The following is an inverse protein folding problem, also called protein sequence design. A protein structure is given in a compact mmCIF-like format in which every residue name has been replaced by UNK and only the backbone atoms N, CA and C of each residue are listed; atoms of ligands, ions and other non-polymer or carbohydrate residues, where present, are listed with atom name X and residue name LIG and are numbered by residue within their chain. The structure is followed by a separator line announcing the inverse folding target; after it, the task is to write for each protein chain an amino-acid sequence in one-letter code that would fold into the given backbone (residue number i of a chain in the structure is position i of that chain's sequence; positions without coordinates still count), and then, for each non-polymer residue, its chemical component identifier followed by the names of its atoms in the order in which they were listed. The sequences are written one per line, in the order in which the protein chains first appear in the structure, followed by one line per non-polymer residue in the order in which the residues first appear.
data_IF_908979322280
#
_entry.id   IF_908979322280
#
_cell.length_a   1.000
_cell.length_b   1.000
_cell.length_c   1.000
_cell.angle_alpha   90.00
_cell.angle_beta   90.00
_cell.angle_gamma   90.00
#
_symmetry.space_group_name_H-M   'P 1'
#
loop_
_entity.id
_entity.type
_entity.pdbx_description
1 polymer ?
#
# COMPACT_ATOMS: atom_id res chain seq x y z
N UNK A 1 0.30 24.68 7.18
CA UNK A 1 0.97 23.78 6.35
C UNK A 1 1.35 23.94 4.95
N UNK A 2 2.56 24.43 4.48
CA UNK A 2 3.10 24.68 3.02
C UNK A 2 3.47 23.10 2.55
N UNK A 3 2.79 23.47 1.05
CA UNK A 3 3.44 21.95 0.18
C UNK A 3 2.26 22.11 -1.05
N UNK A 4 3.03 21.41 -1.56
CA UNK A 4 2.08 21.15 -3.25
C UNK A 4 0.93 20.10 -2.87
N UNK A 5 0.04 20.79 -3.28
CA UNK A 5 -1.76 19.92 -3.19
C UNK A 5 -1.07 18.85 -4.01
N UNK A 6 -1.85 17.55 -3.52
CA UNK A 6 -2.06 16.58 -4.32
C UNK A 6 -3.67 16.35 -4.26
N UNK A 7 -4.35 15.48 -5.28
CA UNK A 7 -5.44 14.46 -5.29
C UNK A 7 -5.06 13.30 -4.82
N UNK A 8 -5.77 12.30 -4.14
CA UNK A 8 -5.46 10.73 -4.01
C UNK A 8 -7.02 10.14 -4.09
N UNK A 9 -7.19 9.31 -4.65
CA UNK A 9 -8.38 8.29 -5.17
C UNK A 9 -7.98 7.05 -4.16
N UNK A 10 -8.94 6.50 -3.59
CA UNK A 10 -8.79 5.09 -2.82
C UNK A 10 -9.93 4.15 -2.82
N UNK A 11 -9.59 3.33 -2.24
CA UNK A 11 -11.04 2.37 -2.20
C UNK A 11 -10.77 1.43 -0.55
N UNK A 12 -11.14 0.94 -0.55
CA UNK A 12 -11.56 -0.14 0.35
C UNK A 12 -10.99 -1.81 -0.26
N UNK A 13 -10.33 -2.27 -0.99
CA UNK A 13 -9.92 -2.92 -1.96
C UNK A 13 -8.79 -3.05 -1.99
N UNK A 14 -7.81 -4.42 -1.99
CA UNK A 14 -6.38 -4.18 -2.31
C UNK A 14 -5.44 -3.21 -1.38
N UNK A 15 -4.93 -2.80 -2.33
CA UNK A 15 -4.36 -2.15 -1.25
C UNK A 15 -4.12 -0.10 -1.76
N UNK A 16 -5.59 -0.37 -1.46
CA UNK A 16 -6.81 1.23 -1.52
C UNK A 16 -6.37 2.29 -2.80
N UNK A 17 -5.08 2.54 -2.87
CA UNK A 17 -4.74 3.66 -3.74
C UNK A 17 -4.83 3.33 -5.24
N UNK A 18 -5.76 3.73 -6.00
CA UNK A 18 -6.37 3.86 -7.20
C UNK A 18 -5.53 5.35 -8.29
N UNK A 19 -5.70 5.96 -7.70
CA UNK A 19 -4.71 6.98 -8.62
C UNK A 19 -4.62 8.34 -7.91
N UNK A 20 -3.54 9.14 -8.31
CA UNK A 20 -2.81 10.58 -7.63
C UNK A 20 -2.67 11.08 -8.47
N UNK A 21 -2.53 12.27 -8.16
CA UNK A 21 -1.78 13.30 -9.04
C UNK A 21 -1.84 15.02 -8.82
N UNK A 22 -1.81 15.50 -9.11
CA UNK A 22 -1.20 16.89 -8.89
C UNK A 22 -2.10 18.12 -9.69
N UNK A 23 -2.43 18.97 -9.12
CA UNK A 23 -3.50 20.10 -9.67
C UNK A 23 -5.36 19.52 -10.30
N UNK A 24 -4.62 18.67 -11.45
CA UNK A 24 -5.80 18.24 -12.18
C UNK A 24 -5.32 17.26 -12.59
N UNK A 25 -6.21 16.54 -13.34
CA UNK A 25 -6.26 14.84 -14.10
C UNK A 25 -5.20 15.03 -15.28
N UNK A 26 -4.76 16.05 -15.60
CA UNK A 26 -3.78 15.79 -16.86
C UNK A 26 -2.22 15.74 -16.33
N UNK A 27 -2.02 16.03 -14.96
CA UNK A 27 -1.16 15.84 -14.29
C UNK A 27 -1.28 14.70 -13.33
N UNK A 28 -1.93 13.94 -13.51
CA UNK A 28 -1.88 12.88 -12.80
C UNK A 28 -0.36 11.88 -12.47
N UNK A 29 0.00 11.13 -11.35
CA UNK A 29 0.87 10.35 -11.61
C UNK A 29 0.58 9.13 -11.29
N UNK A 30 -0.34 8.81 -11.19
CA UNK A 30 -1.04 7.50 -11.46
C UNK A 30 -2.61 7.69 -12.05
N UNK A 31 -2.68 7.11 -13.23
CA UNK A 31 -3.90 7.35 -14.02
C UNK A 31 -5.23 7.56 -13.59
N UNK A 32 -5.90 8.61 -13.43
CA UNK A 32 -7.04 8.45 -12.88
C UNK A 32 -8.32 7.19 -13.78
N UNK A 33 -8.84 6.51 -12.93
CA UNK A 33 -9.77 5.80 -13.05
C UNK A 33 -11.38 6.04 -12.60
N UNK A 34 -12.05 6.13 -12.96
CA UNK A 34 -13.22 5.99 -12.79
C UNK A 34 -13.71 5.04 -11.49
N UNK A 35 -14.47 5.42 -10.53
CA UNK A 35 -14.82 4.14 -9.41
C UNK A 35 -15.06 2.79 -10.13
N UNK A 36 -16.12 2.47 -11.05
CA UNK A 36 -16.43 1.21 -11.60
C UNK A 36 -15.33 0.17 -12.09
N UNK A 37 -13.90 1.21 -12.62
CA UNK A 37 -13.20 0.37 -13.03
C UNK A 37 -12.15 0.47 -12.04
N UNK A 38 -12.00 1.59 -11.39
CA UNK A 38 -10.74 1.11 -10.06
C UNK A 38 -11.17 0.33 -8.78
N UNK A 39 -12.21 0.16 -8.53
CA UNK A 39 -12.85 -1.23 -7.46
C UNK A 39 -12.58 -2.44 -8.47
N UNK A 40 -12.55 -2.40 -9.45
CA UNK A 40 -12.47 -4.13 -10.17
C UNK A 40 -10.74 -4.26 -9.87
N UNK A 41 -10.12 -3.54 -10.82
CA UNK A 41 -8.39 -3.10 -10.52
C UNK A 41 -7.47 -2.90 -9.82
N UNK A 42 -7.89 -1.99 -8.53
CA UNK A 42 -6.86 -2.33 -7.57
C UNK A 42 -6.30 -2.88 -7.03
N UNK A 43 -6.95 -4.26 -6.68
CA UNK A 43 -6.20 -5.43 -6.51
C UNK A 43 -5.04 -5.68 -7.50
N UNK A 44 -4.96 -5.60 -8.46
CA UNK A 44 -4.20 -6.10 -9.45
C UNK A 44 -3.42 -4.55 -10.49
N UNK A 45 -3.58 -3.61 -9.64
CA UNK A 45 -3.18 -2.39 -10.29
C UNK A 45 -2.51 -1.45 -9.19
N UNK A 46 -1.27 -0.83 -9.58
CA UNK A 46 -1.17 0.08 -8.35
C UNK A 46 0.09 -0.56 -7.27
N UNK A 47 -0.38 -0.48 -5.88
CA UNK A 47 0.17 -1.38 -5.28
C UNK A 47 0.06 -2.43 -4.62
N UNK A 48 0.99 -3.64 -4.76
CA UNK A 48 1.20 -4.52 -3.90
C UNK A 48 2.02 -4.80 -3.07
N UNK A 49 2.33 -5.45 -2.19
CA UNK A 49 2.80 -6.62 -1.68
C UNK A 49 2.98 -8.07 -1.68
N UNK A 50 4.22 -8.60 -2.03
CA UNK A 50 4.63 -9.94 -1.98
C UNK A 50 5.49 -10.23 -0.73
N UNK A 51 5.20 -11.54 0.01
CA UNK A 51 6.59 -11.74 0.93
C UNK A 51 6.81 -13.36 0.81
N UNK A 52 7.76 -13.62 0.65
CA UNK A 52 8.16 -14.73 1.31
C UNK A 52 8.83 -14.99 2.81
N UNK A 53 8.04 -16.19 3.43
CA UNK A 53 8.21 -16.11 4.59
C UNK A 53 8.18 -17.89 4.95
N UNK A 54 9.10 -18.14 5.32
CA UNK A 54 9.45 -19.55 5.26
C UNK A 54 9.47 -20.84 3.98
N UNK A 55 9.55 -19.96 2.70
CA UNK A 55 9.41 -20.85 1.66
C UNK A 55 7.91 -20.56 1.27
N UNK A 56 7.12 -19.92 2.09
CA UNK A 56 5.74 -19.52 1.48
C UNK A 56 5.56 -18.48 1.04
N UNK A 57 4.68 -18.27 0.06
CA UNK A 57 4.25 -17.19 -0.66
C UNK A 57 3.27 -16.40 -0.04
N UNK A 58 3.17 -15.18 0.15
CA UNK A 58 1.78 -14.63 0.89
C UNK A 58 1.73 -13.29 0.71
N UNK A 59 0.32 -12.67 -0.19
CA UNK A 59 0.23 -11.23 -0.64
C UNK A 59 -0.62 -10.72 0.31
N UNK A 60 -0.38 -10.11 1.11
CA UNK A 60 -1.72 -8.89 2.28
C UNK A 60 -2.53 -8.48 1.55
N UNK A 61 -3.73 -8.00 2.19
CA UNK A 61 -4.54 -7.33 1.39
C UNK A 61 -4.84 -7.61 -0.43
N UNK A 62 -4.73 -9.30 -0.38
CA UNK A 62 -5.18 -10.12 -1.24
C UNK A 62 -7.37 -10.11 -1.14
N UNK A 63 -7.47 -9.94 -2.23
CA UNK A 63 -9.39 -10.48 -2.21
C UNK A 63 -9.61 -11.66 -2.21
N UNK A 64 -8.50 -12.39 -2.07
CA UNK A 64 -9.20 -13.89 -1.62
C UNK A 64 -8.61 -14.58 -0.18
N UNK A 65 -8.10 -13.28 0.01
CA UNK A 65 -7.77 -13.78 1.62
C UNK A 65 -8.98 -13.20 2.87
N UNK A 66 -8.82 -14.29 3.55
CA UNK A 66 -10.13 -14.11 4.74
C UNK A 66 -8.99 -13.81 5.89
N UNK A 67 -8.10 -13.35 5.74
CA UNK A 67 -7.62 -12.40 7.05
C UNK A 67 -8.58 -11.16 7.09
N UNK A 68 -8.46 -10.53 8.56
CA UNK A 68 -9.35 -9.53 8.99
C UNK A 68 -8.27 -8.37 8.52
N UNK A 69 -8.76 -7.23 7.60
CA UNK A 69 -8.35 -6.29 7.21
C UNK A 69 -8.54 -5.02 7.68
N UNK A 70 -7.96 -3.87 8.40
CA UNK A 70 -8.47 -2.58 8.97
C UNK A 70 -8.31 -1.49 8.23
N UNK A 71 -9.23 -0.95 7.72
CA UNK A 71 -8.76 0.20 6.75
C UNK A 71 -9.16 1.55 8.13
N UNK A 72 -8.26 2.44 8.06
CA UNK A 72 -8.09 3.83 9.24
C UNK A 72 -7.39 4.78 8.20
N UNK A 73 -8.58 6.04 8.32
CA UNK A 73 -8.49 7.02 7.72
C UNK A 73 -8.44 8.35 8.84
N UNK A 74 -7.00 9.28 8.08
CA UNK A 74 -7.19 10.60 9.27
C UNK A 74 -7.11 11.65 7.89
N UNK A 75 -7.22 12.53 8.75
CA UNK A 75 -7.60 14.19 7.92
C UNK A 75 -5.86 13.74 7.17
N UNK A 76 -4.82 13.45 7.51
CA UNK A 76 -3.26 13.29 7.13
C UNK A 76 -2.89 11.92 6.55
N UNK A 77 -3.35 11.11 6.85
CA UNK A 77 -2.97 9.28 6.39
C UNK A 77 -3.82 8.66 5.90
N UNK A 78 -3.93 7.54 5.01
CA UNK A 78 -4.62 6.41 4.80
C UNK A 78 -3.48 4.99 5.82
N UNK A 79 -3.76 4.38 6.47
CA UNK A 79 -3.29 3.03 7.09
C UNK A 79 -3.96 1.74 6.63
N UNK A 80 -3.66 0.78 6.40
CA UNK A 80 -4.00 -0.57 6.25
C UNK A 80 -3.66 -1.59 7.01
N UNK A 81 -4.37 -2.12 7.79
CA UNK A 81 -3.56 -3.27 8.86
C UNK A 81 -4.41 -4.61 8.21
N UNK A 82 -3.21 -5.71 8.08
CA UNK A 82 -3.62 -7.12 7.82
C UNK A 82 -3.07 -7.50 9.08
N UNK A 83 -3.84 -8.73 9.94
CA UNK A 83 -2.96 -9.80 10.73
C UNK A 83 -3.44 -11.13 9.93
N UNK A 84 -2.50 -11.71 9.40
CA UNK A 84 -2.50 -13.13 8.92
C UNK A 84 -2.31 -13.87 10.42
N UNK A 85 -3.23 -15.09 11.05
CA UNK A 85 -3.14 -15.52 12.31
C UNK A 85 -2.26 -17.18 12.09
N UNK A 86 -2.57 -17.59 11.04
CA UNK A 86 -1.71 -18.99 10.28
C UNK A 86 -0.25 -18.58 10.39
N UNK A 87 0.40 -17.55 9.41
CA UNK A 87 1.65 -16.71 9.53
C UNK A 87 2.19 -16.41 10.69
N UNK A 88 1.51 -15.94 11.16
CA UNK A 88 1.78 -14.99 12.53
C UNK A 88 2.37 -13.81 11.92
N UNK A 89 1.98 -13.27 11.39
CA UNK A 89 2.32 -11.84 11.12
C UNK A 89 1.52 -10.76 10.95
N UNK A 90 1.43 -9.48 10.98
CA UNK A 90 0.87 -8.07 10.89
C UNK A 90 1.75 -7.75 9.99
N UNK A 91 0.81 -7.00 8.78
CA UNK A 91 1.52 -5.92 7.70
C UNK A 91 0.84 -4.70 8.15
N UNK A 92 1.07 -4.09 7.83
CA UNK A 92 0.53 -2.19 8.26
C UNK A 92 1.45 -1.40 6.94
N UNK A 93 0.21 -0.50 6.16
CA UNK A 93 0.80 0.31 5.03
C UNK A 93 0.39 1.37 5.22
N UNK A 94 1.00 2.25 5.31
CA UNK A 94 0.54 3.73 5.76
C UNK A 94 1.04 4.62 4.40
N UNK A 95 0.04 5.16 3.75
CA UNK A 95 0.13 6.14 2.81
C UNK A 95 -0.10 7.65 3.38
N UNK A 96 0.60 8.84 3.09
CA UNK A 96 0.93 9.85 3.39
C UNK A 96 1.03 10.93 2.26
N UNK A 97 0.75 11.95 2.29
CA UNK A 97 1.44 13.23 1.42
C UNK A 97 2.96 13.35 1.85
N UNK A 98 3.77 14.16 1.57
CA UNK A 98 5.39 14.55 1.77
C UNK A 98 4.81 15.73 2.02
N UNK A 99 4.99 16.35 3.69
CA UNK A 99 4.85 17.85 3.49
C UNK A 99 5.84 18.57 3.44
N UNK A 100 5.83 19.97 3.42
CA UNK A 100 7.08 20.67 3.31
C UNK A 100 7.51 20.82 2.09
N UNK A 101 7.43 19.88 1.14
CA UNK A 101 8.53 19.65 -0.37
C UNK A 101 7.74 20.91 -1.42
N UNK A 102 8.41 20.59 -2.76
CA UNK A 102 8.32 21.70 -3.51
C UNK A 102 7.58 20.94 -4.74
N UNK A 103 7.72 19.74 -3.98
CA UNK A 103 6.66 18.67 -5.30
C UNK A 103 5.51 17.96 -4.74
N UNK A 104 4.75 17.86 -5.33
CA UNK A 104 3.47 16.75 -4.88
C UNK A 104 3.82 15.35 -4.65
N UNK A 105 3.77 14.81 -3.51
CA UNK A 105 4.67 13.64 -3.28
C UNK A 105 3.43 12.55 -2.71
N UNK A 106 3.07 11.36 -2.65
CA UNK A 106 2.70 10.49 -1.63
C UNK A 106 3.62 9.29 -1.13
N UNK A 107 4.13 9.22 -0.33
CA UNK A 107 4.99 8.16 0.98
C UNK A 107 4.12 7.00 0.88
N UNK A 108 4.67 5.97 0.93
CA UNK A 108 4.12 4.78 1.33
C UNK A 108 5.23 3.98 1.79
N UNK A 109 4.74 3.59 3.28
CA UNK A 109 5.79 2.80 4.24
C UNK A 109 5.03 1.33 4.11
N UNK A 110 5.59 0.07 4.17
CA UNK A 110 5.22 -0.71 4.86
C UNK A 110 6.00 -1.65 5.79
N UNK A 111 5.16 -1.72 7.21
CA UNK A 111 6.03 -2.35 8.39
C UNK A 111 5.42 -3.45 8.79
N UNK A 112 6.29 -4.57 8.47
CA UNK A 112 5.99 -6.21 8.61
C UNK A 112 6.32 -6.44 10.26
N UNK A 113 5.67 -7.01 10.82
CA UNK A 113 5.57 -7.08 12.52
C UNK A 113 5.43 -9.42 12.77
N UNK A 114 6.62 -9.72 12.79
CA UNK A 114 6.49 -11.12 13.26
C UNK A 114 5.83 -10.84 14.64
N UNK A 115 4.93 -11.79 14.06
CA UNK A 115 3.87 -11.74 16.24
C UNK A 115 4.53 -13.69 16.42
N UNK A 116 5.12 -14.22 15.74
CA UNK A 116 5.57 -15.56 16.31
C UNK A 116 6.88 -15.16 17.38
N UNK A 117 6.57 -16.00 18.52
CA UNK A 117 7.82 -16.59 19.29
C UNK A 117 8.97 -16.62 19.48
N UNK A 118 9.60 -16.32 17.62
CA UNK A 118 10.68 -17.15 17.69
C UNK A 118 11.24 -16.03 15.62
N UNK A 119 11.99 -16.13 15.92
CA UNK A 119 12.92 -15.33 14.56
C UNK A 119 12.34 -15.96 13.26
N UNK A 120 11.58 -14.98 11.91
CA UNK A 120 11.23 -15.88 10.95
C UNK A 120 12.29 -14.69 9.97
N UNK A 121 12.45 -16.11 9.00
CA UNK A 121 13.29 -15.49 7.74
C UNK A 121 11.81 -15.15 6.57
N UNK A 122 12.03 -13.63 6.50
CA UNK A 122 10.84 -12.99 5.47
C UNK A 122 11.41 -12.32 4.67
N UNK A 123 11.61 -12.44 3.58
CA UNK A 123 12.09 -11.39 2.03
C UNK A 123 10.91 -10.74 1.43
N UNK A 124 10.88 -9.26 1.98
CA UNK A 124 9.63 -8.77 1.40
C UNK A 124 10.43 -8.63 -0.09
N UNK A 125 9.61 -8.98 -1.59
CA UNK A 125 9.98 -9.15 -2.59
C UNK A 125 9.73 -7.52 -4.00
N UNK A 126 11.17 -7.28 -3.68
CA UNK A 126 10.99 -5.82 -3.93
C UNK A 126 11.05 -5.41 -5.62
N UNK A 127 10.39 -6.87 -6.12
CA UNK A 127 10.42 -6.23 -7.58
C UNK A 127 9.16 -5.83 -7.92
N UNK A 128 8.23 -4.43 -7.48
CA UNK A 128 7.82 -3.30 -8.05
C UNK A 128 8.58 -2.10 -7.96
N UNK A 129 9.89 -1.96 -7.31
CA UNK A 129 10.72 -1.10 -7.41
C UNK A 129 12.28 -2.07 -8.11
N UNK A 130 12.73 -1.89 -9.50
CA UNK A 130 14.01 -1.68 -9.93
C UNK A 130 15.08 -1.24 -9.10
N UNK A 131 15.99 -1.60 -7.95
CA UNK A 131 16.96 -1.11 -7.60
C UNK A 131 17.34 -2.36 -6.87
N UNK A 132 19.25 -2.70 -7.32
CA UNK A 132 19.74 -3.51 -6.76
C UNK A 132 20.46 -2.83 -5.30
N UNK A 133 20.49 -3.56 -4.24
CA UNK A 133 20.87 -2.92 -3.04
C UNK A 133 22.81 -3.80 -3.30
N UNK A 134 23.47 -2.60 -2.73
CA UNK A 134 24.75 -3.07 -2.79
C UNK A 134 25.02 -2.86 -1.13
#
# INVERSE_FOLDING_TARGET
IFGCPMWVFYTNRGQAITSAGAHDKDRAIIEFQPANKAYRSVALKCFRTFLKVDNKFYEPFSETSDNKKDMRITSHDLTLVETNQKLKLKVEVNYFTIPNEQFPGLARTVKITNLANKPRNSVLDPRNLEEKIS
#
